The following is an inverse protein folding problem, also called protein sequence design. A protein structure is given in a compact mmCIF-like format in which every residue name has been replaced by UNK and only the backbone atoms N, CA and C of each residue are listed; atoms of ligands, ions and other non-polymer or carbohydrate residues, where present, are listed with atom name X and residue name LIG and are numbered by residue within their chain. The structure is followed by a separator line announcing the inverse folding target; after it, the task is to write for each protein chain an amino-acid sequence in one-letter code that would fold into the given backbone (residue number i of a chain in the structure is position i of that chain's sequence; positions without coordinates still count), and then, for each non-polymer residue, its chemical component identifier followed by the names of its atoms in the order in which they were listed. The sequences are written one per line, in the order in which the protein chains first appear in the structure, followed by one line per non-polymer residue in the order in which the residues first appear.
data_IF_696224588550
#
_entry.id   IF_696224588550
#
_cell.length_a   1.000
_cell.length_b   1.000
_cell.length_c   1.000
_cell.angle_alpha   90.00
_cell.angle_beta   90.00
_cell.angle_gamma   90.00
#
_symmetry.space_group_name_H-M   'P 1'
#
loop_
_entity.id
_entity.type
_entity.pdbx_description
1 polymer ?
#
# COMPACT_ATOMS: atom_id res chain seq x y z
N UNK A 1 16.72 14.79 17.67
CA UNK A 1 16.62 15.42 16.59
C UNK A 1 16.92 14.28 15.51
N UNK A 2 18.04 13.42 15.49
CA UNK A 2 17.75 12.39 14.39
C UNK A 2 17.18 11.62 14.63
N UNK A 3 16.29 11.14 15.32
CA UNK A 3 15.82 9.92 15.40
C UNK A 3 14.40 10.33 14.55
N UNK A 4 13.51 11.84 14.67
CA UNK A 4 12.73 11.94 14.60
C UNK A 4 12.66 12.32 12.99
N UNK A 5 13.82 13.14 12.89
CA UNK A 5 14.42 13.08 11.23
C UNK A 5 14.14 11.55 10.39
N UNK A 6 15.03 10.87 11.10
CA UNK A 6 14.78 9.15 10.25
C UNK A 6 13.48 8.81 10.28
N UNK A 7 12.34 8.48 11.01
CA UNK A 7 10.98 8.39 11.20
C UNK A 7 10.17 9.13 9.76
N UNK A 8 10.42 10.38 9.78
CA UNK A 8 9.50 11.61 9.15
C UNK A 8 10.71 11.08 7.35
N UNK A 9 11.17 10.59 7.68
CA UNK A 9 12.15 10.35 6.17
C UNK A 9 11.38 8.70 5.72
N UNK A 10 11.37 7.82 6.88
CA UNK A 10 10.71 6.72 6.36
C UNK A 10 9.18 6.78 6.24
N UNK A 11 8.76 7.64 6.94
CA UNK A 11 7.13 7.69 6.60
C UNK A 11 6.97 8.50 5.23
N UNK A 12 7.88 9.68 4.60
CA UNK A 12 7.74 9.81 3.20
C UNK A 12 8.12 8.62 2.18
N UNK A 13 9.13 8.20 2.64
CA UNK A 13 9.53 6.79 1.78
C UNK A 13 8.35 6.16 1.49
N UNK A 14 7.59 5.70 2.86
CA UNK A 14 6.72 5.03 2.76
C UNK A 14 5.65 5.04 1.70
N UNK A 15 5.04 6.85 1.94
CA UNK A 15 3.95 7.37 0.95
C UNK A 15 4.25 7.45 -0.09
N UNK A 16 5.36 7.69 -0.80
CA UNK A 16 6.01 7.66 -1.41
C UNK A 16 6.30 6.51 -2.45
N UNK A 17 6.66 5.30 -2.20
CA UNK A 17 6.16 4.20 -2.70
C UNK A 17 5.05 3.99 -3.22
N UNK A 18 3.67 3.74 -1.59
CA UNK A 18 2.72 3.40 -2.09
C UNK A 18 2.08 4.62 -3.40
N UNK A 19 2.61 5.73 -3.73
CA UNK A 19 2.45 7.08 -5.25
C UNK A 19 2.43 6.25 -5.94
N UNK A 20 4.19 5.82 -6.11
CA UNK A 20 4.69 5.53 -7.48
C UNK A 20 4.47 4.26 -7.93
N UNK A 21 4.44 3.12 -6.71
CA UNK A 21 3.69 2.09 -7.16
C UNK A 21 2.21 2.14 -7.76
N UNK A 22 1.18 3.18 -7.25
CA UNK A 22 0.08 3.21 -8.07
C UNK A 22 -0.99 1.91 -7.05
N UNK A 23 -0.62 1.50 -5.80
CA UNK A 23 -1.25 0.32 -5.28
C UNK A 23 -2.88 0.93 -5.05
N UNK A 24 -3.49 1.71 -5.07
CA UNK A 24 -4.54 2.26 -4.72
C UNK A 24 -5.62 2.04 -5.66
N UNK A 25 -5.41 2.86 -6.78
CA UNK A 25 -5.64 2.59 -7.93
C UNK A 25 -6.10 0.92 -8.70
N UNK A 26 -4.74 0.27 -8.40
CA UNK A 26 -5.42 -1.21 -8.86
C UNK A 26 -6.02 -1.90 -7.65
N UNK A 27 -5.91 -1.28 -6.64
CA UNK A 27 -6.82 -1.69 -5.57
C UNK A 27 -8.76 -1.60 -6.02
N UNK A 28 -8.61 -0.41 -6.56
CA UNK A 28 -10.17 -0.14 -6.78
C UNK A 28 -10.57 -0.48 -7.98
N UNK A 29 -9.79 -0.66 -9.16
CA UNK A 29 -9.49 -1.29 -10.29
C UNK A 29 -9.97 -2.93 -10.42
N UNK A 30 -9.48 -3.70 -9.22
CA UNK A 30 -9.89 -5.10 -8.64
C UNK A 30 -11.09 -5.12 -8.29
N UNK A 31 -10.94 -4.59 -7.11
CA UNK A 31 -12.52 -4.30 -6.89
C UNK A 31 -13.85 -4.31 -7.34
N UNK A 32 -13.70 -3.46 -8.41
CA UNK A 32 -14.35 -3.06 -9.68
C UNK A 32 -14.70 -4.28 -10.43
N UNK A 33 -13.67 -5.11 -10.69
CA UNK A 33 -13.40 -6.37 -11.44
C UNK A 33 -14.43 -7.06 -11.16
N UNK A 34 -14.58 -7.54 -9.61
CA UNK A 34 -15.02 -8.30 -8.63
C UNK A 34 -16.63 -8.04 -8.86
N UNK A 35 -17.11 -6.52 -8.43
CA UNK A 35 -18.28 -6.24 -9.00
C UNK A 35 -18.93 -6.75 -9.76
N UNK A 36 -18.36 -6.26 -10.88
CA UNK A 36 -18.92 -6.51 -12.56
C UNK A 36 -18.90 -8.30 -12.40
N UNK A 37 -17.88 -8.58 -12.55
CA UNK A 37 -18.06 -10.47 -12.16
C UNK A 37 -19.61 -10.86 -11.59
N UNK A 38 -19.59 -10.01 -10.35
CA UNK A 38 -21.20 -10.93 -9.48
C UNK A 38 -22.38 -10.28 -9.97
N UNK A 39 -22.31 -9.05 -10.91
CA UNK A 39 -23.31 -8.61 -11.65
C UNK A 39 -23.39 -9.06 -12.76
N UNK A 40 -22.92 -9.97 -13.65
CA UNK A 40 -22.77 -10.51 -14.52
C UNK A 40 -23.60 -12.37 -14.47
N UNK A 41 -22.83 -13.00 -13.47
CA UNK A 41 -23.88 -14.04 -12.95
C UNK A 41 -25.09 -13.81 -12.55
N UNK A 42 -25.47 -12.57 -11.84
CA UNK A 42 -27.15 -12.23 -11.58
C UNK A 42 -28.31 -11.84 -12.95
N UNK A 43 -27.45 -11.82 -14.62
CA UNK A 43 -28.19 -11.68 -15.30
C UNK A 43 -28.95 -12.37 -15.96
N UNK A 44 -29.72 -12.48 -16.18
CA UNK A 44 -30.79 -13.72 -17.02
C UNK A 44 -30.40 -13.50 -18.29
N UNK A 45 -30.23 -12.23 -18.89
CA UNK A 45 -30.15 -12.68 -20.35
C UNK A 45 -28.57 -12.59 -20.85
N UNK A 46 -28.15 -13.45 -20.07
CA UNK A 46 -26.83 -14.31 -20.48
C UNK A 46 -26.81 -15.50 -20.29
N UNK A 47 -26.07 -16.04 -21.64
CA UNK A 47 -25.86 -17.45 -21.55
C UNK A 47 -24.77 -18.24 -20.45
N UNK A 48 -24.67 -19.14 -19.78
CA UNK A 48 -23.96 -19.45 -19.12
C UNK A 48 -22.18 -19.89 -19.47
N UNK A 49 -22.19 -19.77 -20.72
CA UNK A 49 -21.03 -19.72 -21.51
C UNK A 49 -20.32 -18.38 -20.90
N UNK A 50 -21.27 -17.43 -21.73
CA UNK A 50 -21.17 -16.19 -21.72
C UNK A 50 -20.97 -15.60 -20.17
N UNK A 51 -21.32 -15.90 -18.87
CA UNK A 51 -20.78 -15.95 -17.43
C UNK A 51 -19.60 -16.32 -17.52
N UNK A 52 -19.53 -17.72 -17.73
CA UNK A 52 -17.78 -18.56 -17.60
C UNK A 52 -17.26 -17.55 -18.37
N UNK A 53 -17.03 -17.05 -19.50
CA UNK A 53 -16.13 -16.68 -19.50
C UNK A 53 -15.92 -15.02 -19.11
N UNK A 54 -16.89 -13.88 -18.85
CA UNK A 54 -16.44 -12.88 -18.19
C UNK A 54 -16.00 -13.26 -16.61
N UNK A 55 -16.22 -14.22 -15.79
CA UNK A 55 -16.07 -14.57 -14.59
C UNK A 55 -14.36 -15.07 -14.58
N UNK A 56 -14.45 -16.06 -16.03
CA UNK A 56 -12.86 -16.19 -15.67
C UNK A 56 -12.21 -15.04 -16.03
N UNK A 57 -12.25 -13.85 -17.16
CA UNK A 57 -11.48 -12.82 -17.04
C UNK A 57 -11.53 -12.05 -16.12
N UNK A 58 -12.54 -12.09 -15.37
CA UNK A 58 -12.55 -11.13 -14.16
C UNK A 58 -11.33 -12.09 -13.03
N UNK A 59 -11.47 -13.38 -12.59
CA UNK A 59 -10.49 -14.33 -11.72
C UNK A 59 -9.30 -14.10 -12.25
N UNK A 60 -8.82 -14.09 -13.39
CA UNK A 60 -7.23 -13.47 -14.03
C UNK A 60 -7.10 -12.21 -13.34
N UNK A 61 -7.85 -11.45 -14.35
CA UNK A 61 -7.66 -9.93 -13.74
C UNK A 61 -7.02 -10.03 -11.78
N UNK A 62 -7.98 -10.35 -11.47
CA UNK A 62 -8.05 -10.17 -9.67
C UNK A 62 -6.06 -10.89 -9.37
N UNK A 63 -6.26 -11.89 -9.91
CA UNK A 63 -5.29 -12.65 -10.10
C UNK A 63 -3.48 -11.84 -10.03
N UNK A 64 -3.59 -11.15 -11.39
CA UNK A 64 -2.99 -10.30 -11.65
C UNK A 64 -2.75 -8.94 -10.95
N UNK A 65 -3.88 -8.37 -10.45
CA UNK A 65 -4.09 -7.67 -9.38
C UNK A 65 -3.00 -7.82 -8.02
N UNK A 66 -3.58 -9.24 -7.61
CA UNK A 66 -2.78 -9.45 -6.50
C UNK A 66 -1.13 -9.37 -6.08
N UNK A 67 -0.90 -10.18 -7.18
CA UNK A 67 0.80 -9.90 -7.23
C UNK A 67 1.47 -8.79 -7.16
N UNK A 68 0.67 -8.08 -8.08
CA UNK A 68 1.20 -6.28 -8.16
C UNK A 68 0.97 -6.08 -6.60
N UNK A 69 -0.74 -5.95 -5.96
CA UNK A 69 -0.55 -5.07 -4.95
C UNK A 69 0.33 -5.43 -3.43
N UNK A 70 0.41 -7.01 -3.55
CA UNK A 70 1.80 -7.78 -2.87
C UNK A 70 3.11 -6.92 -2.87
N UNK A 71 3.49 -7.47 -3.86
CA UNK A 71 4.82 -6.54 -4.24
C UNK A 71 4.76 -5.37 -4.18
N UNK A 72 3.83 -4.67 -4.51
CA UNK A 72 3.88 -2.95 -4.46
C UNK A 72 3.77 -2.90 -2.61
N UNK A 73 2.72 -3.25 -2.01
CA UNK A 73 3.30 -3.25 -0.50
C UNK A 73 4.52 -3.70 0.01
N UNK A 74 4.97 -4.87 -0.35
CA UNK A 74 6.48 -5.51 -0.06
C UNK A 74 7.26 -4.06 -0.41
N UNK A 75 7.82 -3.90 -1.39
CA UNK A 75 8.55 -2.77 -1.76
C UNK A 75 8.33 -1.63 -0.91
N UNK A 76 6.89 -0.71 -0.67
CA UNK A 76 6.74 0.65 0.30
C UNK A 76 7.48 -0.05 1.95
N UNK A 77 7.17 -1.26 2.38
CA UNK A 77 7.64 -1.68 3.64
C UNK A 77 9.54 -2.19 3.56
N UNK A 78 9.76 -2.55 2.74
CA UNK A 78 11.32 -2.97 2.91
C UNK A 78 12.05 -1.50 2.32
N UNK A 79 11.70 -0.80 1.75
CA UNK A 79 11.93 0.37 1.03
C UNK A 79 12.66 1.95 2.63
N UNK A 80 11.58 1.43 3.59
CA UNK A 80 11.71 2.31 4.70
C UNK A 80 12.24 1.70 6.16
N UNK A 81 11.83 0.48 5.81
CA UNK A 81 13.12 -0.34 6.90
C UNK A 81 14.45 -0.56 6.23
N UNK A 82 14.90 -0.52 4.99
CA UNK A 82 16.24 -0.20 4.60
C UNK A 82 16.49 0.58 4.67
N UNK A 83 16.09 1.99 5.08
CA UNK A 83 16.98 3.62 5.24
C UNK A 83 16.45 3.09 6.43
N UNK A 84 15.90 2.53 7.26
CA UNK A 84 16.24 2.72 9.35
C UNK A 84 17.18 1.55 9.77
N UNK A 85 17.58 0.80 8.80
CA UNK A 85 18.42 -0.46 8.99
C UNK A 85 20.23 -0.04 8.64
N UNK A 86 19.90 1.45 7.31
CA UNK A 86 21.60 1.78 6.81
C UNK A 86 21.49 2.96 7.45
N UNK A 87 20.70 3.22 8.15
CA UNK A 87 20.56 4.77 9.38
C UNK A 87 21.55 3.92 10.81
N UNK A 88 21.08 2.54 11.41
CA UNK A 88 21.63 1.94 12.32
C UNK A 88 23.13 1.29 12.06
N UNK A 89 23.46 0.54 10.69
CA UNK A 89 24.72 0.31 10.39
C UNK A 89 25.90 1.72 10.28
N UNK A 90 24.85 2.41 10.08
CA UNK A 90 25.66 4.14 9.97
C UNK A 90 26.38 4.67 11.28
N UNK A 91 25.72 4.32 11.93
CA UNK A 91 26.01 4.77 13.76
C UNK A 91 24.81 5.93 14.02
N UNK A 92 24.08 6.45 13.16
CA UNK A 92 23.40 7.53 13.09
C UNK A 92 22.54 7.37 14.10
N UNK A 93 21.44 6.93 14.23
CA UNK A 93 20.00 6.57 14.85
C UNK A 93 20.00 4.38 15.25
N UNK A 94 20.58 4.64 16.34
CA UNK A 94 20.37 3.08 16.71
C UNK A 94 18.76 2.73 16.66
N UNK A 95 18.55 1.68 15.48
CA UNK A 95 17.56 0.89 15.73
C UNK A 95 16.22 0.90 16.90
N UNK A 96 17.03 0.48 18.25
CA UNK A 96 16.20 0.30 19.27
C UNK A 96 15.38 2.06 19.77
N UNK A 97 16.17 2.88 19.08
CA UNK A 97 15.77 4.24 19.95
C UNK A 97 14.71 4.92 19.18
N UNK A 98 15.14 4.28 17.67
CA UNK A 98 14.13 4.32 16.24
C UNK A 98 12.79 3.65 16.49
N UNK A 99 12.23 2.47 16.94
CA UNK A 99 11.68 1.90 17.65
C UNK A 99 10.96 2.02 19.00
N UNK A 100 11.46 2.93 19.87
CA UNK A 100 11.00 3.21 20.84
C UNK A 100 10.44 4.78 20.70
N UNK A 101 10.88 5.27 19.49
CA UNK A 101 10.01 6.54 19.20
C UNK A 101 9.02 6.77 18.52
N UNK A 102 8.80 5.32 17.55
CA UNK A 102 8.30 4.98 16.75
C UNK A 102 6.99 4.48 17.66
N UNK A 103 6.68 3.67 18.52
CA UNK A 103 5.98 2.89 18.98
C UNK A 103 5.43 4.40 20.49
N UNK A 104 5.67 5.10 20.77
CA UNK A 104 5.42 6.09 21.31
C UNK A 104 4.08 6.39 20.48
N UNK A 105 2.77 7.06 21.63
CA UNK A 105 1.54 7.28 20.96
C UNK A 105 1.06 8.96 20.50
N UNK A 106 2.41 9.43 21.31
CA UNK A 106 2.16 11.24 20.36
C UNK A 106 2.62 11.18 18.83
N UNK A 107 3.92 10.10 18.95
CA UNK A 107 4.29 10.17 17.79
C UNK A 107 3.33 9.52 16.49
N UNK A 108 3.19 8.52 16.76
CA UNK A 108 1.58 7.65 16.22
C UNK A 108 0.48 8.15 15.69
N UNK A 109 0.13 9.16 16.85
CA UNK A 109 -1.04 10.27 16.28
C UNK A 109 -1.03 11.02 15.87
N UNK A 110 0.27 11.41 15.95
CA UNK A 110 0.79 12.97 15.38
C UNK A 110 1.21 12.45 13.33
N UNK A 111 2.47 11.75 13.71
CA UNK A 111 2.46 11.40 11.99
C UNK A 111 1.08 10.57 11.13
N UNK A 112 0.44 10.23 11.92
CA UNK A 112 -0.62 9.67 11.05
C UNK A 112 -1.50 10.76 10.91
N UNK A 113 -2.11 12.00 11.41
CA UNK A 113 -3.18 13.15 11.17
C UNK A 113 -2.02 13.75 9.75
N UNK A 114 -0.79 13.94 10.08
CA UNK A 114 0.18 14.78 9.23
C UNK A 114 0.32 13.75 7.49
N UNK A 115 0.12 12.59 7.60
CA UNK A 115 0.34 11.60 6.96
C UNK A 115 -1.30 11.88 5.84
N UNK A 116 -2.02 11.81 6.81
CA UNK A 116 -3.37 11.90 5.98
C UNK A 116 -3.41 12.94 5.49
N UNK A 117 -3.13 14.58 5.97
CA UNK A 117 -3.24 15.10 5.48
C UNK A 117 -2.80 15.77 3.98
N UNK A 118 -1.22 15.22 4.44
CA UNK A 118 0.01 15.11 3.09
C UNK A 118 -0.71 14.41 2.18
N UNK A 119 -1.08 12.91 2.67
CA UNK A 119 -2.10 12.62 1.56
C UNK A 119 -3.18 12.97 0.42
N UNK A 120 -4.00 13.74 1.35
CA UNK A 120 -4.84 14.26 1.03
C UNK A 120 -4.53 15.68 -0.06
N UNK A 121 -3.83 16.26 0.28
CA UNK A 121 -3.10 17.82 -0.12
C UNK A 121 -2.80 17.21 -1.93
N UNK A 122 -1.84 15.80 -1.83
CA UNK A 122 -0.94 15.86 -2.96
C UNK A 122 -1.98 14.28 -3.50
N UNK A 123 -3.45 14.27 -3.47
CA UNK A 123 -4.18 13.34 -4.53
C UNK A 123 -4.72 14.02 -5.62
#
# INVERSE_FOLDING_TARGET
MLVYGLLALCLLLFMGCLKVTGVVPRVEAAGAAGRRALAVMRNPALSDDEKEAAVQKAALAMFGAFFLITLSVAIALAVPLGAAYLADLAGLVPLGAAEAAATDWVFIIVSSLVMIAAWRLTR
#
